data_IF_431541251358
#
_entry.id   IF_431541251358
#
_cell.length_a   1.000
_cell.length_b   1.000
_cell.length_c   1.000
_cell.angle_alpha   90.00
_cell.angle_beta   90.00
_cell.angle_gamma   90.00
#
_symmetry.space_group_name_H-M   'P 1'
#
loop_
_entity.id
_entity.type
_entity.pdbx_description
1 polymer ?
#
# COMPACT_ATOMS: atom_id res chain seq x y z
N UNK A 1 19.29 18.89 -3.48
CA UNK A 1 18.86 18.13 -4.38
C UNK A 1 17.37 17.25 -3.41
N UNK A 2 16.16 17.44 -4.22
CA UNK A 2 15.00 17.08 -3.71
C UNK A 2 15.18 15.53 -3.82
N UNK A 3 14.76 14.89 -3.14
CA UNK A 3 14.61 13.43 -3.08
C UNK A 3 13.49 13.00 -3.75
N UNK A 4 13.60 12.56 -5.14
CA UNK A 4 12.47 12.31 -6.05
C UNK A 4 11.14 12.05 -5.14
N UNK A 5 10.05 12.21 -4.97
CA UNK A 5 9.06 11.25 -4.37
C UNK A 5 8.78 10.13 -5.07
N UNK A 6 8.58 8.99 -3.97
CA UNK A 6 7.91 8.23 -4.71
C UNK A 6 6.42 8.22 -5.84
N UNK A 7 6.64 7.36 -6.76
CA UNK A 7 5.55 7.37 -7.54
C UNK A 7 4.22 6.98 -6.82
N UNK A 8 4.19 6.14 -5.72
CA UNK A 8 3.20 5.25 -4.85
C UNK A 8 3.53 5.17 -3.84
N UNK A 9 3.06 5.69 -2.37
CA UNK A 9 3.30 5.42 -1.57
C UNK A 9 2.04 5.16 -0.49
N UNK A 10 1.50 4.25 -0.05
CA UNK A 10 0.44 3.96 0.61
C UNK A 10 0.84 3.65 2.29
N UNK A 11 0.23 4.41 2.98
CA UNK A 11 0.94 4.20 4.59
C UNK A 11 -0.35 4.31 5.66
N UNK A 12 -0.24 3.18 6.69
CA UNK A 12 -1.60 4.01 7.38
C UNK A 12 -1.72 5.49 8.16
N UNK A 13 -3.10 5.87 8.04
CA UNK A 13 -3.03 6.68 8.63
C UNK A 13 -2.75 6.67 10.41
N UNK A 14 -2.16 7.46 10.24
CA UNK A 14 -1.81 7.97 11.98
C UNK A 14 -2.70 9.29 12.58
N UNK A 15 -2.90 9.16 13.89
CA UNK A 15 -3.82 10.06 14.76
C UNK A 15 -3.11 11.77 14.57
N UNK A 16 -1.62 11.08 14.59
CA UNK A 16 -0.99 12.56 14.15
C UNK A 16 -0.60 12.86 12.60
N UNK A 17 -0.89 12.58 11.90
CA UNK A 17 -0.73 12.68 10.38
C UNK A 17 -1.83 14.13 9.51
N UNK A 18 -3.01 14.29 10.67
CA UNK A 18 -3.22 16.04 10.41
C UNK A 18 -2.21 17.22 11.30
N UNK A 19 -0.97 16.67 11.06
CA UNK A 19 -0.45 18.18 11.13
C UNK A 19 0.32 17.94 9.70
N UNK A 20 0.47 16.68 8.84
CA UNK A 20 1.72 17.02 8.35
C UNK A 20 0.19 17.60 6.43
N UNK A 21 -0.35 17.72 6.75
CA UNK A 21 -1.57 18.31 5.74
C UNK A 21 -0.48 20.09 5.42
N UNK A 22 0.52 20.70 6.17
CA UNK A 22 1.57 21.39 5.92
C UNK A 22 2.56 21.20 4.90
N UNK A 23 3.14 20.04 4.56
CA UNK A 23 4.63 19.20 3.95
C UNK A 23 4.17 19.65 2.39
N UNK A 24 2.88 19.52 2.37
CA UNK A 24 2.71 19.31 0.55
C UNK A 24 2.99 18.58 -0.43
N UNK A 25 2.17 17.31 0.07
CA UNK A 25 2.20 15.90 -0.47
C UNK A 25 0.80 15.79 -0.16
N UNK A 26 -0.24 16.19 -1.31
CA UNK A 26 -1.80 15.82 -1.11
C UNK A 26 -1.99 14.39 -0.94
N UNK A 27 -3.10 14.47 -0.17
CA UNK A 27 -3.69 12.77 0.26
C UNK A 27 -4.66 12.65 -0.92
N UNK A 28 -4.63 11.53 -1.78
CA UNK A 28 -5.20 10.72 -3.06
C UNK A 28 -6.15 10.00 -2.27
N UNK A 29 -7.56 10.63 -2.64
CA UNK A 29 -8.38 9.76 -2.39
C UNK A 29 -9.24 8.84 -2.95
N UNK A 30 -9.51 7.60 -3.37
CA UNK A 30 -9.64 6.78 -4.11
C UNK A 30 -11.38 6.80 -4.36
N UNK A 31 -12.26 6.95 -3.58
CA UNK A 31 -13.40 7.02 -4.07
C UNK A 31 -13.87 5.86 -2.67
N UNK A 32 -12.81 4.98 -2.25
CA UNK A 32 -13.75 3.84 -1.08
C UNK A 32 -13.57 4.28 0.44
N UNK A 33 -14.26 5.01 1.14
CA UNK A 33 -14.79 5.52 2.44
C UNK A 33 -13.55 4.78 3.12
N UNK A 34 -13.92 3.68 3.37
CA UNK A 34 -12.96 2.49 4.21
C UNK A 34 -11.62 2.50 4.23
N UNK A 35 -11.43 2.55 2.98
CA UNK A 35 -9.98 2.86 2.39
C UNK A 35 -9.29 3.55 3.12
N UNK A 36 -9.53 4.77 2.14
CA UNK A 36 -9.39 6.47 2.29
C UNK A 36 -9.50 7.12 3.69
N UNK A 37 -9.96 6.22 4.50
CA UNK A 37 -10.05 6.79 6.27
C UNK A 37 -8.93 5.77 6.67
N UNK A 38 -8.70 4.31 6.21
CA UNK A 38 -7.56 3.62 6.85
C UNK A 38 -6.13 3.78 6.30
N UNK A 39 -6.58 4.75 5.38
CA UNK A 39 -4.72 4.49 4.34
C UNK A 39 -4.56 5.75 3.99
N UNK A 40 -3.64 6.77 3.93
CA UNK A 40 -2.72 7.71 3.42
C UNK A 40 -2.13 7.36 2.10
N UNK A 41 -2.72 7.71 0.86
CA UNK A 41 -2.37 8.12 -0.23
C UNK A 41 -1.59 8.51 -1.08
N UNK A 42 0.05 8.43 -1.17
CA UNK A 42 0.53 10.03 -1.81
C UNK A 42 1.12 9.02 -3.03
N UNK A 43 0.78 10.13 -4.46
CA UNK A 43 0.67 9.30 -5.47
C UNK A 43 1.97 10.55 -6.73
N UNK A 44 2.61 10.45 -7.29
CA UNK A 44 2.85 11.22 -8.93
C UNK A 44 1.89 10.77 -9.83
N UNK A 45 1.55 9.54 -9.75
CA UNK A 45 0.47 9.49 -10.95
C UNK A 45 -0.55 8.78 -10.14
N UNK A 46 -1.72 9.71 -10.55
CA UNK A 46 -3.46 9.40 -9.54
C UNK A 46 -3.67 7.88 -10.97
N UNK A 47 -3.74 8.37 -12.20
CA UNK A 47 -4.45 7.20 -12.86
C UNK A 47 -3.68 5.71 -13.33
N UNK A 48 -2.37 5.66 -13.00
CA UNK A 48 -1.67 4.52 -12.96
C UNK A 48 -2.04 3.91 -11.33
N UNK A 49 -2.12 4.92 -10.19
CA UNK A 49 -2.03 4.50 -9.33
C UNK A 49 -3.44 3.67 -8.85
N UNK A 50 -4.92 4.22 -9.45
CA UNK A 50 -6.23 3.71 -9.28
C UNK A 50 -6.20 3.07 -10.44
N UNK A 51 -5.21 2.33 -11.33
CA UNK A 51 -5.61 1.04 -12.16
C UNK A 51 -4.99 0.32 -11.17
N UNK A 52 -3.55 0.51 -10.51
CA UNK A 52 -3.30 -0.46 -9.68
C UNK A 52 -3.75 -0.84 -8.69
N UNK A 53 -4.29 -0.12 -7.85
CA UNK A 53 -5.44 0.13 -6.41
C UNK A 53 -6.42 -0.70 -6.81
N UNK A 54 -7.02 -0.99 -7.49
CA UNK A 54 -8.26 -1.44 -8.07
C UNK A 54 -9.23 -2.05 -6.83
N UNK A 55 -10.66 -1.88 -7.10
CA UNK A 55 -11.43 -2.26 -5.69
C UNK A 55 -10.77 -3.53 -5.36
N UNK A 56 -10.70 -4.66 -6.07
CA UNK A 56 -10.21 -6.01 -5.41
C UNK A 56 -9.01 -5.81 -4.46
N UNK A 57 -7.78 -5.65 -4.68
CA UNK A 57 -6.52 -5.17 -3.85
C UNK A 57 -7.03 -4.25 -2.96
N UNK A 58 -7.84 -2.89 -2.82
CA UNK A 58 -8.19 -2.69 -1.32
C UNK A 58 -8.86 -3.10 -0.63
N UNK A 59 -9.63 -4.02 -0.83
CA UNK A 59 -10.16 -4.83 0.14
C UNK A 59 -9.18 -6.29 0.63
N UNK A 60 -8.00 -6.15 0.08
CA UNK A 60 -7.40 -7.12 0.68
C UNK A 60 -6.00 -6.72 1.20
N UNK A 61 -6.26 -5.47 0.64
CA UNK A 61 -5.27 -4.16 1.38
C UNK A 61 -5.95 -3.91 3.02
N UNK A 62 -7.21 -3.77 3.05
CA UNK A 62 -7.46 -3.31 4.39
C UNK A 62 -7.81 -4.58 5.11
N UNK A 63 -8.25 -6.25 4.47
CA UNK A 63 -8.22 -7.52 5.02
C UNK A 63 -6.68 -7.93 6.10
N UNK A 64 -5.45 -7.38 4.98
CA UNK A 64 -4.14 -7.65 5.23
C UNK A 64 -3.73 -6.73 6.84
N UNK A 65 -4.28 -5.42 6.70
CA UNK A 65 -3.53 -4.65 7.64
C UNK A 65 -4.63 -4.85 8.63
N UNK A 66 -5.70 -5.34 8.70
CA UNK A 66 -6.67 -5.92 10.21
C UNK A 66 -6.22 -7.02 10.60
N UNK A 67 -5.48 -8.02 10.08
CA UNK A 67 -5.21 -9.71 10.42
C UNK A 67 -3.76 -9.96 10.70
N UNK A 68 -2.70 -8.84 10.24
CA UNK A 68 -1.13 -8.63 10.04
C UNK A 68 -0.60 -7.41 10.86
N UNK A 69 -1.59 -5.91 11.03
CA UNK A 69 -1.11 -4.64 11.46
C UNK A 69 -0.78 -3.88 10.29
N UNK A 70 0.30 -3.00 11.14
CA UNK A 70 0.54 -1.76 10.07
C UNK A 70 1.22 -2.52 8.36
N UNK A 71 1.01 -1.96 7.56
CA UNK A 71 1.17 -2.57 6.56
C UNK A 71 1.67 -0.70 5.30
N UNK A 72 2.55 -1.01 4.72
CA UNK A 72 2.90 0.05 4.16
C UNK A 72 3.21 -0.26 2.49
N UNK A 73 2.90 0.18 1.75
CA UNK A 73 3.25 0.22 -0.15
C UNK A 73 4.13 1.44 -0.59
N UNK A 74 5.46 1.17 -1.31
CA UNK A 74 6.29 1.77 -1.81
C UNK A 74 6.55 1.45 -3.18
N UNK A 75 7.61 1.72 -3.93
CA UNK A 75 7.97 1.60 -5.18
C UNK A 75 8.79 0.48 -5.14
N UNK A 76 9.53 0.09 -4.28
CA UNK A 76 10.20 -0.80 -3.61
C UNK A 76 9.70 -1.90 -2.99
N UNK A 77 8.59 -1.90 -2.71
CA UNK A 77 7.71 -3.30 -2.24
C UNK A 77 6.61 -3.02 -1.11
N UNK A 78 6.37 -4.11 -0.60
CA UNK A 78 5.45 -4.54 0.87
C UNK A 78 5.97 -4.05 2.11
N UNK A 79 5.84 -3.33 2.64
CA UNK A 79 6.37 -3.06 4.28
C UNK A 79 5.47 -3.61 5.22
N UNK A 80 5.91 -4.56 5.96
CA UNK A 80 4.40 -5.02 7.05
C UNK A 80 5.17 -4.76 8.43
N UNK A 81 4.72 -4.14 9.25
CA UNK A 81 5.20 -4.22 10.99
C UNK A 81 4.06 -4.78 11.71
N UNK A 82 5.05 -6.01 12.59
CA UNK A 82 4.16 -6.92 13.55
C UNK A 82 4.28 -6.10 14.31
N UNK A 83 3.14 -5.90 14.77
CA UNK A 83 3.23 -4.99 16.53
C UNK A 83 4.01 -5.88 17.94
N UNK A 84 3.51 -7.33 17.43
CA UNK A 84 4.46 -8.49 18.42
C UNK A 84 5.26 -9.32 17.23
N UNK A 85 6.53 -10.14 18.58
CA UNK A 85 6.87 -11.17 18.20
C UNK A 85 5.82 -12.16 18.01
N UNK A 86 5.33 -13.07 17.02
CA UNK A 86 4.12 -14.16 17.34
C UNK A 86 5.08 -14.88 18.00
N UNK A 87 4.11 -15.03 19.36
CA UNK A 87 4.89 -16.55 20.03
C UNK A 87 4.63 -17.74 19.46
N UNK A 88 3.75 -17.49 18.60
CA UNK A 88 3.18 -18.94 18.03
C UNK A 88 4.30 -19.04 16.46
N UNK A 89 5.04 -20.01 16.09
CA UNK A 89 6.09 -20.27 14.85
C UNK A 89 5.40 -20.62 13.94
N UNK A 90 3.98 -21.36 14.32
CA UNK A 90 3.27 -21.42 12.88
C UNK A 90 2.48 -20.65 12.39
N UNK A 91 2.27 -19.15 13.08
CA UNK A 91 1.25 -18.35 12.67
C UNK A 91 2.28 -17.09 11.38
N UNK A 92 4.22 -17.39 11.63
CA UNK A 92 4.93 -16.91 10.66
C UNK A 92 4.71 -17.33 9.43
N UNK A 93 4.65 -18.45 9.10
CA UNK A 93 4.74 -18.86 7.24
C UNK A 93 3.29 -18.54 7.06
N UNK A 94 2.24 -19.05 7.85
CA UNK A 94 0.57 -18.85 6.84
C UNK A 94 0.53 -16.75 6.55
N UNK A 95 1.08 -16.24 7.42
CA UNK A 95 1.04 -14.50 7.16
C UNK A 95 2.22 -14.44 6.00
N UNK A 96 3.42 -14.81 5.97
CA UNK A 96 4.10 -14.76 5.22
C UNK A 96 3.71 -15.15 3.69
N UNK A 97 3.03 -15.89 3.61
CA UNK A 97 2.47 -16.84 2.62
C UNK A 97 1.43 -15.69 1.72
N UNK A 98 0.70 -15.25 2.70
CA UNK A 98 -0.18 -14.52 2.35
C UNK A 98 0.25 -12.86 1.34
N UNK A 99 1.50 -12.47 2.47
CA UNK A 99 2.33 -11.45 1.91
C UNK A 99 2.88 -11.67 1.08
N UNK A 100 3.28 -13.11 0.57
CA UNK A 100 3.97 -13.43 -0.76
C UNK A 100 3.28 -13.19 -1.97
N UNK A 101 2.18 -13.88 -1.70
CA UNK A 101 0.55 -13.68 -2.54
C UNK A 101 0.80 -12.12 -3.65
N UNK A 102 0.55 -11.46 -1.72
CA UNK A 102 0.52 -9.74 -2.36
C UNK A 102 1.19 -9.35 -3.00
N UNK A 103 2.55 -9.66 -2.98
CA UNK A 103 3.43 -8.63 -3.44
C UNK A 103 3.82 -8.98 -4.96
N UNK A 104 3.41 -10.88 -5.12
CA UNK A 104 3.17 -10.83 -5.83
C UNK A 104 2.58 -10.39 -6.94
N UNK A 105 1.39 -10.53 -6.56
CA UNK A 105 0.15 -9.63 -6.93
C UNK A 105 0.35 -8.39 -7.55
N UNK A 106 1.24 -7.67 -6.94
CA UNK A 106 1.12 -6.04 -7.35
C UNK A 106 2.49 -5.94 -7.91
N UNK A 107 3.20 -6.65 -7.72
CA UNK A 107 4.47 -6.94 -8.92
C UNK A 107 4.10 -7.10 -10.42
N UNK A 108 3.10 -8.22 -10.46
CA UNK A 108 2.74 -8.93 -11.78
C UNK A 108 1.62 -7.62 -12.20
N UNK A 109 1.00 -6.97 -11.26
CA UNK A 109 0.08 -5.77 -12.38
C UNK A 109 0.88 -4.97 -12.58
N UNK A 110 2.26 -4.25 -12.06
CA UNK A 110 3.14 -2.88 -12.15
C UNK A 110 3.53 -4.30 -13.72
N UNK A 111 4.03 -5.10 -13.83
CA UNK A 111 5.08 -5.54 -15.08
C UNK A 111 3.98 -5.60 -15.84
N UNK A 112 2.87 -6.04 -15.58
CA UNK A 112 1.57 -5.96 -17.37
C UNK A 112 1.56 -4.19 -17.48
N UNK A 113 0.95 -3.21 -16.56
CA UNK A 113 1.40 -1.80 -17.04
C UNK A 113 2.30 -1.26 -17.38
N UNK A 114 3.97 -1.89 -16.91
CA UNK A 114 4.62 -1.30 -17.83
C UNK A 114 5.08 -1.64 -18.96
N UNK A 115 4.46 -3.01 -19.37
CA UNK A 115 4.39 -3.85 -20.80
C UNK A 115 3.40 -3.91 -21.64
N UNK A 116 2.34 -2.16 -21.11
CA UNK A 116 0.92 -1.98 -22.48
C UNK A 116 2.21 -1.82 -23.79
N UNK A 117 1.10 -1.47 -24.41
CA UNK A 117 1.07 -1.83 -26.29
C UNK A 117 1.70 -0.26 -26.53
N UNK A 118 1.93 0.79 -25.80
CA UNK A 118 2.73 1.87 -26.53
C UNK A 118 4.49 1.81 -25.83
N UNK A 119 4.50 0.99 -26.73
CA UNK A 119 6.53 1.06 -26.75
C UNK A 119 5.88 0.86 -28.53
#
# INVERSE_FOLDING_TARGET
MVAGLPRCLLQPKRTVDRVKELFGADDHELGDPVFDETFLLRVSDASSTEALLDPPLRRRLLAIHRTVGPLSLTDDGLLVRLPTVPVDPSVVPTKVGHLLELAGEIAQRRGAQQAGPYR
#
